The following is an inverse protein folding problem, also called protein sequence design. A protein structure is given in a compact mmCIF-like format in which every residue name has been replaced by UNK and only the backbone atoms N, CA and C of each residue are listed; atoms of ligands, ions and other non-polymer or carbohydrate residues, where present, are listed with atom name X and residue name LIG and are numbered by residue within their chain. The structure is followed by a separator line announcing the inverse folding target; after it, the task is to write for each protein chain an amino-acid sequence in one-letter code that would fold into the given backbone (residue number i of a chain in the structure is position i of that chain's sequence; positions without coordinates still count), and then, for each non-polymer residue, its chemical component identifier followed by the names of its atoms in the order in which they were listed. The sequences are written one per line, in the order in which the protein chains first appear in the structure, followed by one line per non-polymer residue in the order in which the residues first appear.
data_IF_065767618410
#
_entry.id   IF_065767618410
#
_cell.length_a   1.000
_cell.length_b   1.000
_cell.length_c   1.000
_cell.angle_alpha   90.00
_cell.angle_beta   90.00
_cell.angle_gamma   90.00
#
_symmetry.space_group_name_H-M   'P 1'
#
loop_
_entity.id
_entity.type
_entity.pdbx_description
1 polymer ?
#
# COMPACT_ATOMS: atom_id res chain seq x y z
N UNK A 1 19.82 -24.00 -82.89
CA UNK A 1 20.04 -24.33 -81.57
C UNK A 1 19.91 -23.03 -80.85
N UNK A 2 18.80 -23.14 -80.60
CA UNK A 2 18.02 -21.79 -79.40
C UNK A 2 18.08 -22.25 -77.88
N UNK A 3 19.56 -21.55 -77.90
CA UNK A 3 19.32 -20.80 -76.31
C UNK A 3 17.95 -20.14 -75.51
N UNK A 4 17.62 -20.85 -74.28
CA UNK A 4 16.73 -20.00 -74.01
C UNK A 4 17.46 -19.98 -72.70
N UNK A 5 17.63 -18.54 -72.06
CA UNK A 5 17.89 -17.87 -70.89
C UNK A 5 16.66 -17.90 -70.33
N UNK A 6 15.90 -18.64 -69.14
CA UNK A 6 15.38 -18.75 -68.60
C UNK A 6 15.78 -17.75 -67.01
N UNK A 7 15.38 -16.76 -66.58
CA UNK A 7 15.87 -16.06 -65.52
C UNK A 7 15.64 -17.06 -64.55
N UNK A 8 16.97 -16.59 -63.66
CA UNK A 8 16.61 -17.49 -62.10
C UNK A 8 15.60 -16.26 -61.69
N UNK A 9 14.67 -16.92 -61.51
CA UNK A 9 13.82 -16.74 -60.05
C UNK A 9 14.33 -15.94 -58.80
N UNK A 10 14.99 -14.85 -58.53
CA UNK A 10 15.13 -14.72 -57.04
C UNK A 10 14.30 -14.91 -56.02
N UNK A 11 14.55 -15.74 -55.37
CA UNK A 11 13.65 -16.32 -54.50
C UNK A 11 13.31 -15.48 -53.57
N UNK A 12 12.61 -14.55 -53.44
CA UNK A 12 12.10 -13.50 -52.32
C UNK A 12 12.34 -13.98 -51.00
N UNK A 13 13.21 -14.39 -50.27
CA UNK A 13 12.43 -14.54 -49.11
C UNK A 13 11.57 -14.51 -48.95
N UNK A 14 10.85 -15.11 -48.34
CA UNK A 14 9.49 -14.84 -47.67
C UNK A 14 9.96 -13.94 -45.83
N UNK A 15 9.99 -12.96 -46.10
CA UNK A 15 9.92 -12.18 -44.51
C UNK A 15 9.83 -12.52 -43.24
N UNK A 16 10.72 -14.06 -42.60
CA UNK A 16 10.00 -14.69 -41.72
C UNK A 16 9.33 -13.68 -40.43
N UNK A 17 8.27 -13.93 -40.37
CA UNK A 17 7.92 -13.48 -39.08
C UNK A 17 9.22 -12.79 -38.08
N UNK A 18 9.29 -11.98 -37.41
CA UNK A 18 10.33 -11.92 -35.98
C UNK A 18 9.88 -12.43 -34.99
N UNK A 19 10.76 -12.95 -34.40
CA UNK A 19 10.78 -13.93 -33.05
C UNK A 19 10.26 -12.66 -32.48
N UNK A 20 10.09 -13.51 -30.83
CA UNK A 20 9.26 -12.24 -29.89
C UNK A 20 10.51 -11.04 -29.19
N UNK A 21 11.59 -11.96 -29.45
CA UNK A 21 12.82 -11.49 -28.50
C UNK A 21 13.55 -10.01 -29.67
N UNK A 22 13.41 -10.40 -30.77
CA UNK A 22 13.74 -9.81 -31.85
C UNK A 22 12.91 -8.74 -32.56
N UNK A 23 12.45 -8.83 -32.34
CA UNK A 23 10.95 -8.09 -32.59
C UNK A 23 11.17 -7.24 -31.16
N UNK A 24 10.97 -6.95 -29.63
CA UNK A 24 11.34 -6.32 -28.67
C UNK A 24 12.56 -5.44 -28.62
N UNK A 25 13.67 -5.81 -29.30
CA UNK A 25 14.61 -5.26 -29.67
C UNK A 25 14.61 -3.87 -30.12
N UNK A 26 14.52 -4.21 -31.90
CA UNK A 26 13.93 -3.55 -32.56
C UNK A 26 13.17 -2.36 -32.13
N UNK A 27 12.07 -2.28 -31.24
CA UNK A 27 10.98 -1.42 -30.90
C UNK A 27 11.40 -0.67 -29.98
N UNK A 28 12.30 -1.34 -28.72
CA UNK A 28 13.27 -0.54 -28.23
C UNK A 28 14.39 0.21 -28.50
N UNK A 29 15.26 -0.08 -29.87
CA UNK A 29 15.33 0.66 -30.52
C UNK A 29 15.30 1.91 -30.96
N UNK A 30 14.05 2.25 -31.18
CA UNK A 30 13.29 2.84 -32.22
C UNK A 30 13.76 2.95 -33.39
N UNK A 31 13.47 1.47 -34.24
CA UNK A 31 13.95 1.34 -35.55
C UNK A 31 12.56 1.72 -36.41
N UNK A 32 12.36 2.69 -36.53
CA UNK A 32 10.85 2.84 -37.16
C UNK A 32 10.94 2.43 -38.47
N UNK A 33 11.62 1.96 -39.03
CA UNK A 33 11.68 2.16 -41.15
C UNK A 33 11.53 0.10 -40.71
N UNK A 34 12.79 -0.44 -40.01
CA UNK A 34 12.18 -1.85 -39.41
C UNK A 34 10.73 -2.66 -39.04
N UNK A 35 10.16 -1.91 -38.41
CA UNK A 35 9.06 -1.79 -37.51
C UNK A 35 7.99 -1.53 -38.76
N UNK A 36 8.32 -0.54 -39.10
CA UNK A 36 6.81 0.10 -40.13
C UNK A 36 6.67 -1.51 -41.22
N UNK A 37 8.24 -1.81 -42.11
CA UNK A 37 8.31 -2.93 -43.10
C UNK A 37 7.45 -4.16 -42.81
N UNK A 38 7.65 -4.39 -40.69
CA UNK A 38 7.13 -5.89 -40.42
C UNK A 38 5.65 -5.30 -40.24
N UNK A 39 5.12 -4.34 -40.44
CA UNK A 39 3.50 -3.94 -40.09
C UNK A 39 2.91 -4.08 -41.45
N UNK A 40 3.80 -3.55 -42.49
CA UNK A 40 2.76 -3.86 -43.57
C UNK A 40 3.06 -4.71 -44.78
N UNK A 41 4.41 -5.93 -44.08
CA UNK A 41 4.31 -7.38 -44.51
C UNK A 41 3.52 -7.91 -43.89
N UNK A 42 2.61 -7.31 -43.12
CA UNK A 42 1.16 -7.97 -42.15
C UNK A 42 1.97 -8.45 -40.91
N UNK A 43 2.44 -8.26 -39.80
CA UNK A 43 2.60 -8.82 -38.46
C UNK A 43 1.36 -7.64 -37.72
N UNK A 44 0.83 -8.90 -37.07
CA UNK A 44 -0.78 -7.98 -36.19
C UNK A 44 0.31 -6.98 -35.11
N UNK A 45 -0.44 -5.59 -35.21
CA UNK A 45 0.20 -4.75 -34.64
C UNK A 45 -0.19 -4.80 -32.95
N UNK A 46 -0.82 -6.07 -32.51
CA UNK A 46 -1.01 -6.22 -30.95
C UNK A 46 -0.07 -7.16 -31.09
N UNK A 47 1.00 -7.88 -31.81
CA UNK A 47 2.03 -8.59 -31.57
C UNK A 47 2.92 -8.88 -30.52
N UNK A 48 3.17 -9.56 -29.71
CA UNK A 48 4.06 -9.49 -28.61
C UNK A 48 5.26 -9.91 -28.72
N UNK A 49 5.69 -8.97 -28.08
CA UNK A 49 7.68 -9.14 -27.41
C UNK A 49 7.58 -10.15 -26.09
N UNK A 50 8.77 -10.27 -26.10
CA UNK A 50 8.86 -11.02 -24.99
C UNK A 50 9.03 -10.72 -23.36
N UNK A 51 9.53 -9.65 -23.55
CA UNK A 51 9.38 -9.01 -22.11
C UNK A 51 8.09 -7.85 -21.89
N UNK A 52 8.06 -6.72 -22.21
CA UNK A 52 7.03 -5.47 -21.93
C UNK A 52 5.74 -5.85 -22.33
N UNK A 53 5.40 -6.34 -23.36
CA UNK A 53 4.30 -6.34 -24.07
C UNK A 53 4.63 -6.25 -25.48
N UNK A 54 3.26 -6.02 -26.13
CA UNK A 54 2.96 -5.07 -27.71
C UNK A 54 4.29 -4.14 -28.05
N UNK A 55 4.11 -4.05 -29.25
CA UNK A 55 4.97 -2.55 -29.92
C UNK A 55 4.42 -1.46 -29.18
N UNK A 56 3.24 -1.26 -29.14
CA UNK A 56 2.79 0.10 -28.04
C UNK A 56 3.10 0.13 -26.85
N UNK A 57 2.53 -1.09 -26.41
CA UNK A 57 3.59 -0.67 -24.86
C UNK A 57 5.09 -0.44 -24.83
N UNK A 58 5.69 -1.35 -25.55
CA UNK A 58 7.58 -1.03 -25.42
C UNK A 58 7.58 0.70 -25.66
N UNK A 59 6.86 1.03 -26.83
CA UNK A 59 6.91 2.04 -27.69
C UNK A 59 6.36 3.11 -26.68
N UNK A 60 5.76 3.19 -25.55
CA UNK A 60 5.13 3.78 -24.29
C UNK A 60 5.97 3.90 -23.50
N UNK A 61 6.42 2.69 -23.43
CA UNK A 61 7.96 2.51 -21.98
C UNK A 61 8.91 3.12 -22.45
N UNK A 62 9.03 3.65 -23.52
CA UNK A 62 10.39 4.49 -24.43
C UNK A 62 10.07 5.81 -24.51
N UNK A 63 9.06 6.27 -24.78
CA UNK A 63 8.22 7.54 -24.62
C UNK A 63 8.46 7.54 -25.84
N UNK A 64 8.12 6.88 -27.22
CA UNK A 64 8.71 7.16 -28.18
C UNK A 64 7.50 7.12 -29.23
N UNK A 65 6.83 8.76 -29.33
CA UNK A 65 5.36 8.62 -29.96
C UNK A 65 5.49 8.83 -31.48
N UNK A 66 6.52 8.35 -32.13
CA UNK A 66 6.74 7.89 -33.35
C UNK A 66 5.88 6.47 -33.65
N UNK A 67 7.38 6.14 -32.85
CA UNK A 67 6.69 4.34 -33.03
C UNK A 67 4.84 4.02 -32.69
N UNK A 68 4.95 5.04 -31.07
CA UNK A 68 3.35 4.59 -30.87
C UNK A 68 1.82 4.78 -31.97
N UNK A 69 2.46 6.32 -32.29
CA UNK A 69 1.68 6.59 -33.93
C UNK A 69 1.78 5.50 -34.92
N UNK A 70 2.71 4.68 -35.12
CA UNK A 70 3.13 4.03 -36.17
C UNK A 70 1.94 2.44 -35.69
N UNK A 71 2.56 1.58 -34.49
CA UNK A 71 1.65 0.79 -34.19
C UNK A 71 0.00 1.16 -33.93
N UNK A 72 -0.14 2.20 -33.48
CA UNK A 72 -1.80 2.50 -33.35
C UNK A 72 -2.62 2.65 -35.20
N UNK A 73 -1.90 3.58 -36.00
CA UNK A 73 -2.17 3.74 -37.46
C UNK A 73 -2.38 2.19 -38.10
N UNK A 74 -1.58 1.09 -37.59
CA UNK A 74 -1.71 -0.38 -37.86
C UNK A 74 -2.61 -0.90 -37.38
N UNK A 75 -3.68 -0.61 -36.60
CA UNK A 75 -4.99 -1.28 -35.47
C UNK A 75 -4.24 -1.63 -34.07
N UNK A 76 -3.49 -1.36 -33.77
CA UNK A 76 -2.73 -1.66 -32.35
C UNK A 76 -4.17 -1.17 -31.37
N UNK A 77 -4.31 -1.98 -30.74
CA UNK A 77 -5.60 -1.88 -29.33
C UNK A 77 -4.58 -0.60 -28.18
N UNK A 78 -5.51 0.31 -28.24
CA UNK A 78 -4.53 1.59 -26.82
C UNK A 78 -4.72 0.55 -25.29
N UNK A 79 -6.38 -0.58 -24.96
CA UNK A 79 -6.25 -0.80 -24.05
C UNK A 79 -6.26 -1.97 -23.77
N UNK A 80 -5.09 -2.71 -24.70
CA UNK A 80 -4.19 -4.00 -24.42
C UNK A 80 -3.36 -4.33 -22.73
N UNK A 81 -3.88 -5.41 -22.68
CA UNK A 81 -2.71 -5.50 -21.20
C UNK A 81 -1.33 -6.62 -21.63
N UNK A 82 -0.51 -6.59 -21.14
CA UNK A 82 0.56 -7.43 -21.38
C UNK A 82 0.07 -8.72 -19.73
N UNK A 83 1.20 -9.62 -19.92
CA UNK A 83 0.82 -10.60 -18.85
C UNK A 83 0.91 -10.15 -17.41
N UNK A 84 1.15 -9.01 -17.09
CA UNK A 84 1.44 -7.97 -15.81
C UNK A 84 0.03 -7.34 -15.51
N UNK A 85 -1.12 -7.37 -16.33
CA UNK A 85 -2.10 -6.84 -16.39
C UNK A 85 -1.97 -5.29 -16.80
N UNK A 86 -0.92 -4.59 -17.24
CA UNK A 86 -0.66 -3.32 -17.69
C UNK A 86 -0.89 -2.70 -19.32
N UNK A 87 -1.14 -1.45 -19.30
CA UNK A 87 -1.29 -0.93 -20.53
C UNK A 87 -0.30 -0.14 -20.52
N UNK A 88 0.05 0.54 -22.02
CA UNK A 88 1.10 1.30 -22.67
C UNK A 88 0.61 2.23 -21.68
N UNK A 89 -0.63 2.98 -20.98
CA UNK A 89 -0.75 4.57 -20.29
C UNK A 89 0.51 4.32 -19.08
N UNK A 90 0.19 3.21 -18.31
CA UNK A 90 0.60 2.64 -17.08
C UNK A 90 2.71 2.76 -17.17
N UNK A 91 2.83 2.24 -18.24
CA UNK A 91 3.81 2.03 -18.55
C UNK A 91 4.91 3.69 -18.79
N UNK A 92 4.00 4.47 -19.35
CA UNK A 92 4.30 5.84 -19.93
C UNK A 92 4.70 6.41 -18.58
N UNK A 93 3.81 6.04 -17.80
CA UNK A 93 3.23 6.84 -16.22
C UNK A 93 4.30 6.52 -15.39
N UNK A 94 4.85 5.42 -15.26
CA UNK A 94 6.18 4.73 -14.38
C UNK A 94 7.43 5.43 -14.74
N UNK A 95 7.84 5.59 -16.33
CA UNK A 95 9.12 5.92 -16.93
C UNK A 95 8.62 7.57 -16.85
N UNK A 96 8.05 7.75 -16.54
CA UNK A 96 7.95 9.51 -16.55
C UNK A 96 7.51 10.51 -17.58
N UNK A 97 7.10 9.23 -18.93
CA UNK A 97 7.07 10.33 -20.11
C UNK A 97 5.95 10.72 -20.49
N UNK A 98 6.26 12.18 -19.89
CA UNK A 98 4.41 12.88 -20.19
C UNK A 98 3.87 13.04 -20.77
N UNK A 99 4.97 13.31 -22.27
CA UNK A 99 4.32 13.33 -24.17
C UNK A 99 3.88 12.15 -24.50
N UNK A 100 4.30 10.77 -23.87
CA UNK A 100 3.91 9.43 -24.26
C UNK A 100 2.38 9.66 -23.05
N UNK A 101 2.04 9.54 -21.68
CA UNK A 101 1.04 10.10 -21.16
C UNK A 101 -0.04 10.73 -22.24
N UNK A 102 0.38 12.17 -22.29
CA UNK A 102 -0.42 13.12 -23.15
C UNK A 102 -1.45 12.47 -23.98
N UNK A 103 -0.10 11.94 -25.18
CA UNK A 103 -0.76 11.54 -26.28
C UNK A 103 -1.50 10.15 -26.17
N UNK A 104 -1.25 9.49 -25.42
CA UNK A 104 -2.53 8.16 -25.46
C UNK A 104 -3.63 8.40 -24.34
N UNK A 105 -3.63 9.49 -23.51
CA UNK A 105 -5.12 9.98 -23.18
C UNK A 105 -5.71 10.66 -23.86
N UNK A 106 -5.13 11.66 -25.14
CA UNK A 106 -5.85 12.08 -26.39
C UNK A 106 -6.36 11.11 -27.47
N UNK A 107 -5.66 9.95 -27.37
CA UNK A 107 -5.98 9.13 -28.04
C UNK A 107 -7.05 7.70 -27.50
N UNK A 108 -7.36 8.29 -26.74
CA UNK A 108 -8.91 6.99 -25.91
C UNK A 108 -8.18 6.62 -25.00
N UNK A 109 -7.32 6.32 -24.63
CA UNK A 109 -6.72 5.78 -23.35
C UNK A 109 -7.49 5.98 -22.26
N UNK A 110 -8.31 5.46 -21.17
CA UNK A 110 -8.88 5.74 -20.04
C UNK A 110 -7.98 6.08 -18.81
N UNK A 111 -7.94 7.39 -18.27
CA UNK A 111 -7.62 7.70 -17.29
C UNK A 111 -7.34 6.99 -15.93
N UNK A 112 -8.31 5.83 -15.89
CA UNK A 112 -8.86 5.26 -14.69
C UNK A 112 -8.94 3.69 -15.35
N UNK A 113 -8.74 2.51 -14.77
CA UNK A 113 -9.24 1.58 -14.38
C UNK A 113 -10.41 0.96 -13.89
N UNK A 114 -11.37 -0.10 -14.05
CA UNK A 114 -12.09 -0.33 -13.01
C UNK A 114 -11.45 -1.41 -12.34
N UNK A 115 -12.41 -0.98 -11.06
CA UNK A 115 -12.09 -2.33 -9.88
C UNK A 115 -11.31 -2.28 -9.03
N UNK A 116 -10.16 -3.32 -7.92
CA UNK A 116 -9.46 -2.64 -7.43
C UNK A 116 -8.10 -3.34 -8.23
N UNK A 117 -7.47 -2.20 -9.19
CA UNK A 117 -6.34 -2.84 -10.03
C UNK A 117 -5.38 -1.33 -9.94
N UNK A 118 -3.92 -1.65 -10.21
CA UNK A 118 -3.29 -0.62 -10.29
C UNK A 118 -3.78 0.48 -11.77
N UNK A 119 -4.02 1.47 -11.07
CA UNK A 119 -4.25 2.74 -12.33
C UNK A 119 -2.91 3.56 -12.63
N UNK A 120 -2.51 3.87 -13.95
CA UNK A 120 -1.23 4.92 -14.08
C UNK A 120 -1.36 6.38 -12.90
N UNK A 121 -1.85 6.47 -12.11
CA UNK A 121 -1.80 7.58 -10.53
C UNK A 121 -1.18 6.84 -9.72
N UNK A 122 -1.74 5.56 -9.49
CA UNK A 122 -0.69 4.89 -8.88
C UNK A 122 0.76 4.57 -9.58
N UNK A 123 1.25 4.25 -10.92
CA UNK A 123 2.16 3.87 -10.92
C UNK A 123 2.96 5.43 -11.39
N UNK A 124 2.33 6.65 -11.40
CA UNK A 124 3.21 8.00 -11.79
C UNK A 124 3.72 8.38 -10.44
N UNK A 125 2.77 8.12 -9.10
CA UNK A 125 2.96 8.55 -7.58
C UNK A 125 4.09 7.49 -7.30
N UNK A 126 4.28 6.40 -7.44
CA UNK A 126 5.29 5.36 -6.76
C UNK A 126 6.71 5.77 -7.42
N UNK A 127 6.41 5.83 -8.52
CA UNK A 127 8.10 6.88 -9.55
C UNK A 127 8.00 7.89 -10.02
N UNK A 128 7.44 9.01 -8.41
CA UNK A 128 7.90 10.57 -8.42
C UNK A 128 7.50 11.43 -9.25
N UNK A 129 6.54 11.38 -10.24
CA UNK A 129 5.91 11.95 -11.29
C UNK A 129 5.09 12.52 -11.28
N UNK A 130 5.56 14.31 -10.36
CA UNK A 130 4.27 15.26 -10.54
C UNK A 130 3.28 15.62 -11.19
N UNK A 131 4.08 16.31 -12.19
CA UNK A 131 3.07 16.48 -13.79
C UNK A 131 2.61 15.16 -14.42
N UNK A 132 2.98 14.11 -14.06
CA UNK A 132 1.89 13.27 -14.49
C UNK A 132 0.56 12.73 -13.67
N UNK A 133 1.38 13.63 -12.60
CA UNK A 133 -0.22 12.94 -11.58
C UNK A 133 -0.75 14.11 -12.12
N UNK A 134 -0.63 14.90 -11.91
CA UNK A 134 -1.65 16.55 -12.16
C UNK A 134 -2.62 16.29 -13.10
N UNK A 135 -1.69 15.99 -14.70
CA UNK A 135 -2.38 15.42 -16.31
C UNK A 135 -3.29 14.47 -15.78
N UNK A 136 -3.02 13.28 -14.88
CA UNK A 136 -4.45 12.24 -14.68
C UNK A 136 -5.29 12.56 -14.07
N UNK A 137 -4.89 13.81 -12.99
CA UNK A 137 -6.50 14.05 -12.53
C UNK A 137 -6.96 14.87 -13.06
N UNK A 138 -6.40 15.66 -14.06
CA UNK A 138 -7.03 16.63 -14.88
C UNK A 138 -8.15 15.98 -15.98
N UNK A 139 -7.37 14.94 -16.36
CA UNK A 139 -8.00 13.80 -17.35
C UNK A 139 -9.38 12.96 -16.72
N UNK A 140 -9.75 12.61 -14.94
CA UNK A 140 -10.75 12.43 -14.11
C UNK A 140 -10.14 11.36 -13.55
N UNK A 141 -8.89 10.89 -13.51
CA UNK A 141 -7.96 9.98 -13.02
C UNK A 141 -8.97 10.40 -11.08
N UNK A 142 -9.37 9.19 -10.87
CA UNK A 142 -9.52 9.02 -9.49
C UNK A 142 -8.76 9.40 -8.37
N UNK A 143 -8.62 10.40 -7.41
CA UNK A 143 -7.63 10.61 -6.48
C UNK A 143 -7.82 9.39 -5.91
N UNK A 144 -8.90 8.60 -5.10
CA UNK A 144 -9.18 7.99 -4.62
C UNK A 144 -9.02 6.22 -4.57
N UNK A 145 -8.70 6.13 -6.02
CA UNK A 145 -8.18 4.92 -6.67
C UNK A 145 -7.50 3.39 -5.65
N UNK A 146 -8.22 2.77 -5.94
CA UNK A 146 -7.78 1.69 -4.90
C UNK A 146 -6.89 0.64 -5.65
N UNK A 147 -5.79 0.23 -5.30
CA UNK A 147 -4.76 -0.92 -5.57
C UNK A 147 -5.45 -1.98 -5.06
N UNK A 148 -4.84 -2.96 -5.60
CA UNK A 148 -5.50 -4.80 -5.18
C UNK A 148 -5.86 -4.97 -3.67
N UNK A 149 -4.73 -4.81 -2.82
CA UNK A 149 -4.56 -4.67 -1.52
C UNK A 149 -5.66 -3.02 -0.47
N UNK A 150 -6.02 -2.57 -1.37
CA UNK A 150 -7.15 -1.45 -0.98
C UNK A 150 -6.20 -0.09 -0.68
N UNK A 151 -4.95 -0.04 -0.86
CA UNK A 151 -4.08 0.94 -1.14
C UNK A 151 -4.45 2.14 -1.38
N UNK A 152 -4.89 3.39 -1.27
CA UNK A 152 -4.77 4.56 -1.81
C UNK A 152 -4.00 5.20 -2.45
N UNK A 153 -3.87 6.32 -3.95
CA UNK A 153 -2.75 6.40 -3.89
C UNK A 153 -2.09 7.70 -3.40
N UNK A 154 -2.59 7.66 -2.44
CA UNK A 154 -2.31 9.31 -0.95
C UNK A 154 -1.59 8.13 -0.18
N UNK A 155 -1.81 7.02 0.03
CA UNK A 155 -0.96 5.72 0.90
C UNK A 155 0.42 5.77 0.18
N UNK A 156 -0.04 5.55 -1.44
CA UNK A 156 1.25 4.86 -1.89
C UNK A 156 2.76 6.23 -1.59
N UNK A 157 1.63 7.05 -2.05
CA UNK A 157 2.71 8.65 -1.81
C UNK A 157 3.46 8.60 -0.57
N UNK A 158 2.62 8.76 0.53
CA UNK A 158 3.07 8.21 2.25
C UNK A 158 3.91 7.25 2.14
N UNK A 159 4.25 6.44 1.64
CA UNK A 159 4.72 5.15 1.82
C UNK A 159 6.71 5.46 1.22
N UNK A 160 6.46 6.11 -0.11
CA UNK A 160 7.49 6.44 -0.49
C UNK A 160 8.19 7.75 -0.49
N UNK A 161 7.16 8.62 0.42
CA UNK A 161 7.98 9.96 1.06
C UNK A 161 7.78 10.99 0.51
N UNK A 162 7.45 11.12 -0.95
CA UNK A 162 6.41 11.89 -2.43
C UNK A 162 5.81 13.25 -1.41
N UNK A 163 6.34 13.96 -0.52
CA UNK A 163 5.65 14.70 0.17
C UNK A 163 4.93 16.06 -0.88
N UNK A 164 5.29 16.30 -1.82
CA UNK A 164 4.63 17.44 -2.70
C UNK A 164 3.99 16.62 -3.74
N UNK A 165 3.53 15.32 -4.05
CA UNK A 165 2.83 14.67 -4.28
C UNK A 165 1.85 14.32 -3.46
N UNK A 166 1.83 13.69 -2.06
CA UNK A 166 0.91 14.40 -0.48
C UNK A 166 -0.25 15.30 -1.19
N UNK A 167 0.55 16.48 -1.25
CA UNK A 167 0.20 17.85 -0.69
C UNK A 167 -0.89 17.79 -2.35
N UNK A 168 -0.42 17.55 -3.72
CA UNK A 168 -1.26 17.59 -4.33
C UNK A 168 -2.32 16.72 -4.47
N UNK A 169 -1.93 15.39 -4.02
CA UNK A 169 -3.50 14.39 -3.85
C UNK A 169 -4.13 15.09 -3.23
N UNK A 170 -3.77 15.76 -1.77
CA UNK A 170 -4.86 16.22 -0.84
C UNK A 170 -5.57 17.57 -1.46
N UNK A 171 -5.20 18.62 -2.11
CA UNK A 171 -5.92 19.45 -2.84
C UNK A 171 -6.59 18.86 -3.69
N UNK A 172 -6.04 17.81 -4.67
CA UNK A 172 -7.31 17.28 -5.55
C UNK A 172 -8.30 16.57 -4.96
N UNK A 173 -8.39 16.18 -3.31
CA UNK A 173 -9.60 15.55 -3.04
C UNK A 173 -9.03 14.27 -2.07
N UNK A 174 -8.50 13.61 -2.24
CA UNK A 174 -7.84 12.42 -1.56
C UNK A 174 -8.20 12.31 0.00
N UNK A 175 -8.44 11.13 0.20
CA UNK A 175 -8.98 10.57 1.55
C UNK A 175 -8.40 10.27 2.37
N UNK A 176 -8.04 11.28 3.28
CA UNK A 176 -7.10 11.34 4.25
C UNK A 176 -7.55 9.84 5.22
N UNK A 177 -8.56 9.64 5.28
CA UNK A 177 -9.03 8.96 6.69
C UNK A 177 -9.20 7.41 5.80
N UNK A 178 -9.62 6.92 4.38
CA UNK A 178 -9.24 5.65 3.73
C UNK A 178 -7.83 4.80 4.61
N UNK A 179 -8.41 3.63 5.01
CA UNK A 179 -7.87 2.86 4.93
C UNK A 179 -8.01 1.50 4.02
N UNK A 180 -6.55 0.71 3.89
CA UNK A 180 -6.12 -0.64 3.34
C UNK A 180 -7.35 -2.10 3.75
N UNK A 181 -6.77 -2.71 3.52
CA UNK A 181 -7.70 -4.45 3.48
C UNK A 181 -6.73 -4.79 5.12
N UNK A 182 -6.09 -3.95 5.09
CA UNK A 182 -4.85 -4.74 6.94
C UNK A 182 -5.37 -3.23 7.60
N UNK A 183 -6.43 -1.87 7.29
CA UNK A 183 -6.85 -1.01 8.63
C UNK A 183 -5.76 -0.03 8.14
N UNK A 184 -4.59 -0.17 7.31
CA UNK A 184 -3.74 0.94 7.47
C UNK A 184 -3.68 1.91 7.02
N UNK A 185 -3.96 3.49 7.31
CA UNK A 185 -3.77 4.55 6.65
C UNK A 185 -2.74 5.41 5.98
N UNK A 186 -3.01 6.29 5.43
CA UNK A 186 -1.76 6.95 4.86
C UNK A 186 -1.05 7.30 5.90
N UNK A 187 -1.20 7.74 7.18
CA UNK A 187 -0.68 7.95 8.56
C UNK A 187 0.39 6.87 8.73
N UNK A 188 -0.85 6.01 9.34
CA UNK A 188 0.32 4.54 9.18
C UNK A 188 1.31 4.35 8.11
N UNK A 189 1.37 4.52 7.45
CA UNK A 189 2.41 4.05 6.22
C UNK A 189 3.44 5.07 6.27
N UNK A 190 2.81 6.48 5.99
CA UNK A 190 4.03 7.81 6.92
C UNK A 190 4.99 7.16 8.14
N UNK A 191 4.16 6.81 8.97
CA UNK A 191 4.92 6.63 10.34
C UNK A 191 5.76 5.47 10.37
N UNK A 192 5.40 4.45 9.59
CA UNK A 192 6.11 3.04 9.43
C UNK A 192 7.51 3.41 8.33
N UNK A 193 7.38 4.42 7.59
CA UNK A 193 8.38 4.53 6.92
C UNK A 193 9.04 6.01 7.00
N UNK A 194 8.97 6.75 8.24
CA UNK A 194 9.49 7.44 8.66
C UNK A 194 9.51 9.19 7.79
N UNK A 195 7.92 8.93 7.21
CA UNK A 195 8.29 10.07 6.51
C UNK A 195 7.10 11.04 7.26
N UNK A 196 7.24 11.48 8.24
CA UNK A 196 7.03 12.83 9.14
C UNK A 196 6.86 13.93 8.81
N UNK A 197 6.94 14.07 7.98
CA UNK A 197 6.54 15.39 6.92
C UNK A 197 4.93 15.16 6.38
N UNK A 198 5.05 14.01 5.95
CA UNK A 198 3.58 13.63 5.31
C UNK A 198 3.08 13.11 6.59
N UNK A 199 3.15 12.50 7.34
CA UNK A 199 2.43 12.06 8.40
C UNK A 199 1.75 13.32 9.54
N UNK A 200 2.72 14.57 9.28
CA UNK A 200 1.65 15.71 9.82
C UNK A 200 0.70 16.20 8.95
N UNK A 201 1.44 16.23 7.51
CA UNK A 201 0.40 16.64 6.69
C UNK A 201 -1.08 15.89 6.49
N UNK A 202 -1.06 14.67 6.80
CA UNK A 202 -2.03 13.87 7.28
C UNK A 202 -2.82 13.79 7.99
N UNK A 203 -2.83 14.07 9.01
CA UNK A 203 -2.93 14.25 10.26
C UNK A 203 -3.36 15.40 11.10
N UNK A 204 -4.13 15.19 11.84
CA UNK A 204 -4.16 16.47 13.04
C UNK A 204 -2.88 16.15 14.09
N UNK A 205 -2.90 17.67 14.86
CA UNK A 205 -1.85 17.48 16.07
C UNK A 205 -1.98 16.64 16.78
N UNK A 206 -3.02 15.90 16.85
CA UNK A 206 -3.08 15.03 17.94
C UNK A 206 -3.02 13.34 18.04
N UNK A 207 -3.54 13.46 16.20
CA UNK A 207 -3.38 11.83 16.16
C UNK A 207 -1.67 11.98 16.00
N UNK A 208 -1.21 12.48 15.54
CA UNK A 208 0.54 12.81 14.90
C UNK A 208 1.25 12.45 16.20
N UNK A 209 0.98 13.03 17.54
CA UNK A 209 1.04 12.66 18.41
C UNK A 209 0.84 11.60 19.17
N UNK A 210 -0.13 11.17 18.95
CA UNK A 210 -0.63 9.41 19.40
C UNK A 210 0.28 8.67 18.80
N UNK A 211 0.65 8.95 17.07
CA UNK A 211 1.25 8.09 16.65
C UNK A 211 2.26 7.45 16.57
N UNK A 212 3.16 8.88 17.30
CA UNK A 212 4.63 9.32 17.10
C UNK A 212 5.01 8.56 19.02
N UNK A 213 3.83 8.26 19.63
CA UNK A 213 3.80 7.61 21.02
C UNK A 213 3.89 5.99 20.72
N UNK A 214 3.14 5.83 19.50
CA UNK A 214 2.98 4.56 19.75
C UNK A 214 4.23 3.80 18.88
N UNK A 215 4.33 2.37 19.84
CA UNK A 215 5.97 1.45 19.43
C UNK A 215 6.00 1.27 18.29
N UNK A 216 7.00 1.64 17.09
CA UNK A 216 6.94 1.11 15.96
C UNK A 216 6.50 -0.57 15.74
N UNK A 217 6.23 -1.54 16.40
CA UNK A 217 5.92 -2.88 16.46
C UNK A 217 4.56 -2.72 17.01
N UNK A 218 3.78 -1.77 17.61
CA UNK A 218 2.08 -2.21 17.62
C UNK A 218 1.81 -1.61 16.54
N UNK A 219 2.36 -0.98 15.17
CA UNK A 219 1.42 -1.14 13.99
C UNK A 219 0.98 -1.99 13.13
N UNK A 220 1.56 -3.57 14.01
CA UNK A 220 0.95 -5.20 13.94
C UNK A 220 2.37 -5.52 13.13
N UNK A 221 2.77 -6.51 13.56
CA UNK A 221 3.26 -7.22 12.44
C UNK A 221 2.87 -7.35 11.67
N UNK A 222 3.61 -7.59 10.18
CA UNK A 222 3.19 -7.25 8.84
C UNK A 222 2.23 -8.56 8.71
N UNK A 223 0.60 -8.40 8.11
CA UNK A 223 -0.12 -9.71 8.01
C UNK A 223 0.31 -10.04 6.57
N UNK A 224 1.17 -11.21 6.79
CA UNK A 224 1.34 -11.73 5.48
C UNK A 224 0.63 -12.29 4.45
N UNK A 225 -0.37 -12.20 3.48
CA UNK A 225 -1.18 -13.09 3.33
C UNK A 225 -1.11 -14.07 3.33
N UNK A 226 -2.48 -15.06 3.97
CA UNK A 226 -2.31 -16.29 4.43
C UNK A 226 -2.20 -16.93 3.07
N UNK A 227 -1.61 -17.99 2.86
CA UNK A 227 -1.13 -19.06 1.72
C UNK A 227 -2.72 -19.29 1.05
N UNK A 228 -3.33 -18.99 -0.24
CA UNK A 228 -4.63 -19.24 -0.85
C UNK A 228 -4.98 -20.30 -0.09
N UNK A 229 -6.15 -20.69 -0.30
CA UNK A 229 -6.74 -22.33 0.05
C UNK A 229 -5.74 -23.53 -0.72
N UNK A 230 -5.60 -24.26 -0.55
CA UNK A 230 -5.38 -25.46 -1.35
C UNK A 230 -6.03 -25.81 -2.71
N UNK A 231 -7.75 -25.47 -2.73
CA UNK A 231 -7.86 -25.58 -3.92
C UNK A 231 -8.42 -24.49 -4.93
N UNK A 232 -7.81 -23.41 -4.33
CA UNK A 232 -7.31 -22.23 -5.32
C UNK A 232 -5.71 -22.42 -6.05
N UNK A 233 -5.06 -22.64 -5.42
CA UNK A 233 -4.14 -23.06 -5.82
C UNK A 233 -4.12 -24.51 -7.08
N UNK A 234 -4.70 -25.64 -6.50
CA UNK A 234 -5.14 -26.44 -7.50
C UNK A 234 -5.71 -26.00 -8.57
N UNK A 235 -6.76 -25.18 -8.74
CA UNK A 235 -7.75 -24.90 -9.51
C UNK A 235 -6.55 -23.68 -10.60
N UNK A 236 -5.37 -22.83 -10.31
CA UNK A 236 -4.55 -21.87 -10.85
C UNK A 236 -3.27 -23.44 -11.39
N UNK A 237 -3.14 -24.68 -10.88
CA UNK A 237 -2.35 -25.47 -11.26
C UNK A 237 -3.17 -26.12 -12.73
N UNK A 238 -4.39 -26.41 -12.33
CA UNK A 238 -5.06 -27.03 -13.85
C UNK A 238 -5.33 -25.96 -14.62
N UNK A 239 -5.47 -24.72 -14.89
CA UNK A 239 -5.29 -23.18 -15.53
C UNK A 239 -4.05 -23.56 -15.95
N UNK A 240 -2.89 -23.00 -15.71
CA UNK A 240 -1.27 -23.23 -15.94
C UNK A 240 -0.98 -24.61 -17.04
N UNK A 241 -2.01 -26.05 -16.93
CA UNK A 241 -1.39 -26.68 -17.33
C UNK A 241 -2.62 -27.29 -18.90
N UNK A 242 -3.86 -26.40 -18.64
CA UNK A 242 -4.40 -26.31 -19.60
C UNK A 242 -4.12 -25.28 -20.87
N UNK A 243 -3.59 -24.16 -20.08
CA UNK A 243 -2.85 -23.63 -21.21
C UNK A 243 -1.83 -23.59 -22.10
N UNK A 244 -0.94 -24.50 -21.30
CA UNK A 244 0.45 -25.33 -21.79
C UNK A 244 0.14 -26.10 -22.58
N UNK A 245 -1.12 -26.82 -22.52
CA UNK A 245 -1.66 -27.75 -23.56
C UNK A 245 -2.48 -27.48 -25.16
N UNK A 246 -2.70 -25.56 -24.47
CA UNK A 246 -3.82 -24.72 -26.08
C UNK A 246 -4.95 -25.22 -25.55
N UNK A 247 -5.74 -25.95 -23.89
CA UNK A 247 -6.74 -26.07 -24.01
C UNK A 247 -7.92 -24.46 -23.64
N UNK A 248 -8.94 -24.62 -23.69
CA UNK A 248 -9.66 -23.27 -23.29
C UNK A 248 -9.75 -23.80 -21.69
N UNK A 249 -9.28 -22.74 -20.79
CA UNK A 249 -9.35 -23.14 -19.50
C UNK A 249 -10.89 -22.13 -18.78
N UNK A 250 -11.63 -21.87 -19.54
CA UNK A 250 -13.18 -20.91 -19.74
C UNK A 250 -13.34 -21.96 -18.10
N UNK A 251 -14.13 -22.78 -18.21
CA UNK A 251 -14.59 -23.39 -16.85
C UNK A 251 -14.01 -23.47 -15.35
N UNK A 252 -12.35 -24.03 -15.82
CA UNK A 252 -11.28 -23.46 -14.27
C UNK A 252 -11.40 -22.25 -14.27
N UNK A 253 -11.19 -21.16 -15.32
CA UNK A 253 -11.63 -19.77 -14.34
C UNK A 253 -12.42 -19.49 -13.83
N UNK A 254 -13.71 -20.08 -14.50
CA UNK A 254 -15.11 -20.05 -13.51
C UNK A 254 -15.32 -20.49 -12.17
N UNK A 255 -14.50 -21.72 -11.97
CA UNK A 255 -14.39 -22.38 -11.22
C UNK A 255 -13.48 -21.75 -9.87
N UNK A 256 -12.12 -21.28 -10.80
CA UNK A 256 -11.51 -19.95 -9.15
C UNK A 256 -12.31 -19.22 -9.13
N UNK A 257 -13.17 -18.35 -9.83
CA UNK A 257 -13.44 -17.64 -9.66
C UNK A 257 -14.35 -18.19 -8.24
N UNK A 258 -15.48 -18.60 -8.46
CA UNK A 258 -16.72 -19.32 -7.66
C UNK A 258 -15.69 -19.88 -6.33
N UNK A 259 -14.51 -20.63 -6.33
CA UNK A 259 -13.58 -20.61 -4.79
C UNK A 259 -13.08 -19.45 -4.47
N UNK A 260 -12.80 -18.47 -4.99
CA UNK A 260 -12.40 -17.24 -4.94
C UNK A 260 -13.50 -16.56 -4.04
N UNK A 261 -14.66 -16.84 -4.36
CA UNK A 261 -15.40 -15.67 -3.80
C UNK A 261 -15.98 -16.54 -2.59
N UNK A 262 -16.20 -18.12 -2.46
CA UNK A 262 -16.47 -18.46 -1.55
C UNK A 262 -15.38 -18.42 -0.49
N UNK A 263 -13.96 -18.32 -0.58
CA UNK A 263 -13.17 -18.31 0.38
C UNK A 263 -13.39 -16.33 1.28
N UNK A 264 -13.96 -15.34 0.24
CA UNK A 264 -13.93 -14.30 0.31
C UNK A 264 -15.25 -14.30 1.41
N UNK A 265 -16.42 -14.98 1.31
CA UNK A 265 -17.35 -15.00 1.85
C UNK A 265 -17.03 -15.86 3.58
N UNK A 266 -16.08 -17.18 3.57
CA UNK A 266 -15.86 -17.51 4.77
C UNK A 266 -14.57 -16.96 5.28
N UNK A 267 -13.42 -15.91 4.67
CA UNK A 267 -13.02 -14.88 5.44
C UNK A 267 -13.71 -14.04 5.88
N UNK A 268 -14.70 -13.64 5.41
CA UNK A 268 -15.53 -12.59 6.05
C UNK A 268 -16.44 -13.53 7.42
N UNK A 269 -16.44 -14.81 7.48
CA UNK A 269 -16.83 -15.47 8.55
C UNK A 269 -16.04 -14.98 9.90
N UNK A 270 -15.37 -14.62 9.84
CA UNK A 270 -13.93 -14.30 10.93
C UNK A 270 -14.21 -13.01 11.33
N UNK A 271 -15.46 -12.97 11.74
CA UNK A 271 -16.25 -12.08 12.85
C UNK A 271 -15.77 -13.10 13.48
N UNK A 272 -14.79 -12.50 14.50
CA UNK A 272 -14.77 -12.77 16.28
C UNK A 272 -15.54 -12.12 16.71
N UNK A 273 -16.60 -13.09 16.58
CA UNK A 273 -17.82 -12.83 17.52
C UNK A 273 -17.36 -12.87 18.82
N UNK A 274 -17.21 -11.66 19.26
CA UNK A 274 -16.36 -11.26 20.45
C UNK A 274 -17.51 -11.74 21.61
N UNK A 275 -17.19 -12.64 22.06
CA UNK A 275 -18.11 -13.48 22.85
C UNK A 275 -19.09 -12.00 23.55
N UNK A 276 -20.87 -12.08 23.30
CA UNK A 276 -20.97 -10.96 23.47
C UNK A 276 -20.81 -10.90 25.26
N UNK A 277 -20.41 -10.11 25.58
CA UNK A 277 -19.61 -9.97 26.79
C UNK A 277 -20.80 -9.98 27.27
N UNK A 278 -20.42 -11.06 28.38
CA UNK A 278 -21.62 -11.68 29.01
C UNK A 278 -21.41 -10.83 30.32
N UNK A 279 -22.55 -9.48 30.42
CA UNK A 279 -22.51 -8.65 31.51
C UNK A 279 -22.04 -9.78 32.70
N UNK A 280 -21.25 -8.75 33.07
CA UNK A 280 -20.22 -9.06 34.59
C UNK A 280 -21.71 -9.68 35.16
N UNK A 281 -21.82 -11.09 35.46
CA UNK A 281 -22.65 -11.85 36.48
C UNK A 281 -22.35 -10.88 37.75
N UNK A 282 -23.26 -9.81 37.77
CA UNK A 282 -23.50 -8.87 39.26
C UNK A 282 -23.59 -9.63 40.07
N UNK A 283 -23.16 -10.18 41.22
CA UNK A 283 -23.66 -11.21 42.15
C UNK A 283 -24.81 -10.32 43.03
N UNK A 284 -26.10 -11.08 43.20
CA UNK A 284 -26.99 -10.54 43.93
C UNK A 284 -27.11 -9.27 44.86
N UNK A 285 -27.76 -8.65 45.17
CA UNK A 285 -26.88 -7.31 45.26
C UNK A 285 -27.73 -7.53 46.64
N UNK A 286 -26.89 -6.77 47.60
CA UNK A 286 -26.41 -7.18 48.75
C UNK A 286 -27.43 -6.06 49.74
N UNK A 287 -27.70 -5.12 49.25
CA UNK A 287 -28.36 -3.95 49.95
C UNK A 287 -29.03 -2.78 49.38
N UNK A 288 -29.93 -2.58 49.57
CA UNK A 288 -30.62 -1.24 48.66
C UNK A 288 -30.64 0.34 49.59
N UNK A 289 -29.26 0.94 49.31
CA UNK A 289 -29.28 2.28 49.81
C UNK A 289 -30.23 3.34 49.38
N UNK A 290 -31.16 3.85 50.30
CA UNK A 290 -32.01 4.94 49.87
C UNK A 290 -31.48 6.04 51.00
N UNK A 291 -31.02 7.35 50.42
CA UNK A 291 -30.38 8.64 51.18
C UNK A 291 -31.56 9.35 50.41
N UNK A 292 -32.40 10.54 51.97
CA UNK A 292 -33.23 11.30 51.84
C UNK A 292 -32.23 12.76 51.13
N UNK A 293 -32.02 13.55 50.82
CA UNK A 293 -31.63 14.69 50.34
C UNK A 293 -32.07 15.92 51.61
N UNK A 294 -31.74 16.28 52.63
CA UNK A 294 -31.93 17.06 53.77
C UNK A 294 -32.45 19.00 52.67
N UNK A 295 -33.00 19.76 52.60
CA UNK A 295 -33.33 20.60 52.05
C UNK A 295 -32.09 21.56 52.10
N UNK A 296 -31.85 22.17 51.27
CA UNK A 296 -30.74 23.24 51.37
C UNK A 296 -31.40 24.29 52.33
N UNK A 297 -30.53 25.24 52.87
CA UNK A 297 -30.69 25.92 54.20
C UNK A 297 -31.36 27.57 53.29
N UNK A 298 -32.20 28.17 54.08
CA UNK A 298 -33.07 29.32 53.09
C UNK A 298 -32.14 30.50 53.00
N UNK A 299 -32.24 30.95 51.71
CA UNK A 299 -31.14 32.09 51.65
C UNK A 299 -30.44 32.69 50.32
N UNK A 300 -30.50 31.63 49.40
CA UNK A 300 -30.15 31.95 48.06
C UNK A 300 -30.98 31.91 47.08
N UNK A 301 -31.54 32.90 46.42
CA UNK A 301 -32.84 33.19 45.43
C UNK A 301 -32.45 32.99 44.47
N UNK A 302 -33.25 31.81 43.59
CA UNK A 302 -34.10 31.53 42.06
C UNK A 302 -32.98 31.17 41.09
N UNK A 303 -33.63 30.44 40.93
CA UNK A 303 -33.61 29.11 39.43
C UNK A 303 -34.56 28.39 39.44
N UNK A 304 -35.43 28.62 38.76
CA UNK A 304 -36.59 26.82 38.73
C UNK A 304 -36.34 25.80 38.60
N UNK A 305 -36.33 24.86 39.11
CA UNK A 305 -36.59 23.60 38.71
C UNK A 305 -35.92 22.41 39.29
N UNK A 306 -36.16 22.06 40.62
CA UNK A 306 -35.64 21.24 40.62
C UNK A 306 -36.41 19.94 41.66
N UNK A 307 -36.76 19.15 41.37
CA UNK A 307 -37.55 18.00 41.89
C UNK A 307 -36.65 17.54 42.97
N UNK A 308 -37.10 17.36 44.11
CA UNK A 308 -36.82 16.83 45.82
C UNK A 308 -36.81 15.03 45.10
N UNK A 309 -35.62 14.59 44.53
CA UNK A 309 -35.63 12.78 44.51
C UNK A 309 -34.92 12.61 45.43
N UNK A 310 -35.23 11.34 46.16
CA UNK A 310 -34.90 10.49 46.64
C UNK A 310 -33.72 9.34 45.66
N UNK A 311 -32.49 9.47 46.55
CA UNK A 311 -31.36 8.88 45.52
C UNK A 311 -31.33 7.58 46.35
N UNK A 312 -31.75 5.85 45.08
CA UNK A 312 -31.49 5.05 45.43
C UNK A 312 -30.32 4.58 44.87
N UNK A 313 -28.86 4.04 46.13
CA UNK A 313 -27.91 3.35 45.04
C UNK A 313 -27.75 1.73 45.51
N UNK A 314 -27.05 1.02 44.41
CA UNK A 314 -26.77 -0.40 45.23
C UNK A 314 -25.45 -0.85 45.52
N UNK A 315 -24.99 -1.40 46.26
CA UNK A 315 -23.63 -1.38 47.15
C UNK A 315 -23.60 -2.78 46.63
N UNK A 316 -22.51 -3.73 46.11
CA UNK A 316 -22.23 -5.13 45.97
C UNK A 316 -21.03 -5.34 46.77
N UNK A 317 -21.23 -6.51 47.13
CA UNK A 317 -19.97 -6.65 48.22
C UNK A 317 -18.57 -7.37 47.17
N UNK A 318 -17.88 -6.98 48.02
CA UNK A 318 -16.72 -7.45 46.91
C UNK A 318 -15.93 -9.07 47.40
N UNK A 319 -15.68 -9.45 46.52
CA UNK A 319 -15.50 -11.16 46.43
C UNK A 319 -13.71 -11.39 46.40
N UNK A 320 -13.05 -11.63 47.58
CA UNK A 320 -12.20 -11.71 47.86
C UNK A 320 -10.89 -12.60 46.42
N UNK A 321 -9.63 -12.18 47.26
CA UNK A 321 -8.62 -12.56 46.57
C UNK A 321 -8.40 -13.92 46.20
N UNK A 322 -7.39 -14.16 44.59
CA UNK A 322 -6.91 -15.49 44.36
C UNK A 322 -5.50 -15.36 43.81
N UNK A 323 -4.89 -15.97 43.92
CA UNK A 323 -3.42 -15.88 43.38
C UNK A 323 -3.09 -16.15 42.08
N UNK A 324 -1.84 -15.63 42.02
CA UNK A 324 -1.22 -15.31 40.33
C UNK A 324 -0.79 -16.65 39.85
N UNK A 325 -1.06 -17.10 38.49
CA UNK A 325 -0.60 -18.13 37.38
C UNK A 325 0.72 -17.33 37.08
N UNK A 326 1.77 -18.20 37.15
CA UNK A 326 2.88 -18.12 36.50
C UNK A 326 2.86 -17.85 35.38
N UNK A 327 4.08 -17.57 34.42
CA UNK A 327 3.76 -17.74 33.00
C UNK A 327 5.26 -17.36 32.97
N UNK A 328 5.91 -18.42 31.86
CA UNK A 328 6.97 -18.87 32.14
C UNK A 328 8.28 -17.60 32.25
N UNK A 329 9.52 -18.38 32.98
CA UNK A 329 11.26 -17.73 32.86
C UNK A 329 11.43 -16.83 31.62
N UNK A 330 12.33 -15.60 31.82
CA UNK A 330 13.06 -15.20 31.28
C UNK A 330 13.19 -13.71 32.05
N UNK A 331 14.61 -13.32 32.84
CA UNK A 331 15.59 -13.00 33.71
C UNK A 331 14.42 -11.55 33.88
N UNK A 332 13.45 -10.49 34.69
CA UNK A 332 13.02 -9.95 34.61
C UNK A 332 14.61 -9.10 35.17
N UNK A 333 15.24 -9.54 35.90
CA UNK A 333 16.46 -8.67 36.48
C UNK A 333 17.34 -8.58 35.76
N UNK A 334 16.96 -8.92 34.31
CA UNK A 334 18.68 -8.35 33.78
C UNK A 334 17.91 -7.55 32.75
N UNK A 335 16.64 -7.82 32.52
CA UNK A 335 16.16 -6.28 31.88
C UNK A 335 15.59 -5.16 32.21
N UNK A 336 15.75 -5.19 33.85
CA UNK A 336 15.55 -4.30 35.02
C UNK A 336 17.06 -3.69 34.63
N UNK A 337 18.45 -4.11 34.81
CA UNK A 337 19.26 -3.88 34.90
C UNK A 337 20.05 -2.81 33.75
N UNK A 338 19.59 -3.57 32.60
CA UNK A 338 19.78 -2.98 31.43
C UNK A 338 18.48 -1.90 31.13
N UNK A 339 17.54 -1.73 31.60
CA UNK A 339 16.72 -0.44 31.54
C UNK A 339 17.13 0.88 32.72
N UNK A 340 17.71 0.23 33.90
CA UNK A 340 18.34 1.19 34.40
C UNK A 340 20.42 2.05 34.04
N UNK A 341 20.98 1.10 33.28
CA UNK A 341 21.80 1.67 32.76
C UNK A 341 21.91 2.15 31.76
N UNK A 342 20.38 2.32 30.94
CA UNK A 342 19.81 3.37 29.62
C UNK A 342 19.31 4.34 29.78
N UNK A 343 18.92 4.22 31.07
CA UNK A 343 18.90 5.90 31.76
C UNK A 343 20.18 6.23 32.28
N UNK A 344 20.78 5.46 32.94
CA UNK A 344 22.08 6.62 33.16
C UNK A 344 22.49 6.98 31.85
N UNK A 345 23.20 6.37 30.91
CA UNK A 345 23.52 6.81 29.58
C UNK A 345 22.11 8.22 29.06
N UNK A 346 21.49 8.03 29.44
CA UNK A 346 20.46 9.53 28.97
C UNK A 346 21.06 10.95 29.58
N UNK A 347 21.21 10.28 31.22
CA UNK A 347 21.67 11.81 32.02
C UNK A 347 23.21 11.82 31.64
N UNK A 348 23.60 10.97 31.33
CA UNK A 348 24.95 11.64 31.02
C UNK A 348 25.21 12.73 29.76
N UNK A 349 24.63 12.02 28.82
CA UNK A 349 24.13 12.65 27.90
C UNK A 349 23.47 14.02 27.83
N UNK A 350 22.48 14.22 28.52
CA UNK A 350 21.83 15.57 28.92
C UNK A 350 22.88 16.36 29.51
N UNK A 351 23.74 15.67 30.50
CA UNK A 351 24.52 16.29 31.32
C UNK A 351 25.97 17.19 29.87
N UNK A 352 26.27 15.99 29.26
CA UNK A 352 27.22 16.46 28.27
C UNK A 352 26.21 18.03 27.26
N UNK A 353 24.87 17.93 27.40
CA UNK A 353 24.60 19.11 26.41
C UNK A 353 24.40 20.24 27.08
N UNK A 354 24.20 19.98 28.58
CA UNK A 354 24.46 21.35 29.18
C UNK A 354 25.83 21.86 29.58
N UNK A 355 26.75 21.16 29.06
CA UNK A 355 28.33 21.50 29.65
C UNK A 355 28.64 21.95 28.55
N UNK A 356 28.24 21.53 26.95
CA UNK A 356 28.57 22.20 25.95
C UNK A 356 27.88 23.73 25.94
N UNK A 357 26.73 23.86 26.52
CA UNK A 357 25.87 24.91 26.67
C UNK A 357 26.77 26.26 27.57
N UNK A 358 26.91 26.17 28.70
CA UNK A 358 27.99 26.53 29.45
C UNK A 358 29.34 26.64 29.47
N UNK A 359 29.90 26.39 28.16
CA UNK A 359 31.05 26.07 28.14
C UNK A 359 32.27 25.46 28.96
N UNK A 360 31.85 24.52 29.50
CA UNK A 360 32.31 23.45 30.58
C UNK A 360 33.28 21.86 29.68
N UNK A 361 34.34 22.06 29.72
CA UNK A 361 34.89 20.42 29.26
C UNK A 361 34.11 19.17 29.69
N UNK A 362 33.40 18.52 28.51
CA UNK A 362 33.22 17.42 28.41
C UNK A 362 33.62 16.05 28.37
N UNK A 363 35.04 16.61 28.58
CA UNK A 363 35.74 14.76 28.75
C UNK A 363 35.94 13.94 29.34
N UNK A 364 35.23 14.08 30.98
CA UNK A 364 34.63 13.08 31.87
C UNK A 364 33.95 12.57 31.59
N UNK A 365 32.85 13.31 31.13
CA UNK A 365 31.59 13.07 30.57
C UNK A 365 31.25 11.91 29.58
N UNK A 366 32.21 11.91 28.65
CA UNK A 366 32.79 11.35 27.44
C UNK A 366 32.95 9.45 27.67
N UNK A 367 33.90 10.14 28.92
CA UNK A 367 34.83 8.84 29.48
C UNK A 367 33.49 7.95 30.37
N UNK A 368 32.68 8.18 30.87
CA UNK A 368 31.51 7.87 31.80
C UNK A 368 30.57 7.49 31.03
N UNK A 369 30.12 7.96 29.62
CA UNK A 369 29.57 7.40 28.87
C UNK A 369 30.32 6.26 28.18
N UNK A 370 31.08 6.43 27.71
CA UNK A 370 31.77 5.37 27.19
C UNK A 370 31.88 3.63 27.46
N UNK A 371 31.70 4.00 29.12
CA UNK A 371 32.03 3.03 30.38
C UNK A 371 30.74 2.30 30.28
N UNK A 372 29.62 3.52 30.73
CA UNK A 372 28.18 3.05 30.69
C UNK A 372 27.84 1.99 29.60
N UNK A 373 28.34 2.59 27.98
CA UNK A 373 27.95 2.16 27.25
C UNK A 373 28.08 0.41 27.03
N UNK A 374 29.55 0.27 27.31
CA UNK A 374 30.43 -0.75 27.51
C UNK A 374 30.15 -1.75 28.17
N UNK A 375 29.37 -1.28 29.61
CA UNK A 375 28.36 -1.77 30.54
C UNK A 375 27.09 -2.58 29.95
N UNK A 376 26.54 -1.70 29.17
CA UNK A 376 25.32 -2.33 28.53
C UNK A 376 25.33 -3.47 27.40
N UNK A 377 26.39 -3.55 26.66
CA UNK A 377 26.90 -4.49 25.55
C UNK A 377 27.32 -5.51 26.28
N UNK A 378 27.51 -5.68 27.59
CA UNK A 378 28.00 -7.06 28.22
C UNK A 378 27.31 -7.52 29.05
N UNK A 379 25.43 -7.01 28.81
CA UNK A 379 24.34 -7.56 29.78
C UNK A 379 23.99 -8.63 28.42
N UNK A 380 23.47 -9.59 29.34
CA UNK A 380 23.60 -10.88 28.18
C UNK A 380 21.69 -10.44 27.42
#
# INVERSE_FOLDING_TARGET
MHCSLFPAAAHAETPSLPDPTRFALVVEQGDLKRVAAWLDDGLPADFQGDRIGSGLMIAAWEGNIAMMELFVRHGARIDLTNRYDEQALLLAAWRGHLAAVQWLLDHGAAADRPGARWTALHYATFADHPQIVSLLLARGGDVNARAPNGSTVLMMAAREGHADLARQLLEAGADVQAVNERGESALGWAMRHGNFGIARLVSSQAEFARAAQADPASFGAPQRSEAGPAEIEEILRQIRLAEAAGQSAASLRAALQASVERFRQESRRIVIDTPKRKAARRGKPGKLLITARRAAKPGETGGAGTSVGERAEMIYRDAAAGTPVAIHGGDESAAAAAAAVRGEISLILERMQQARASGQPVDALRKSLYEAVERLKQMP
#
